data_IF_924541946626
#
_entry.id   IF_924541946626
#
_cell.length_a   1.000
_cell.length_b   1.000
_cell.length_c   1.000
_cell.angle_alpha   90.00
_cell.angle_beta   90.00
_cell.angle_gamma   90.00
#
_symmetry.space_group_name_H-M   'P 1'
#
loop_
_entity.id
_entity.type
_entity.pdbx_description
1 polymer ?
#
# COMPACT_ATOMS: atom_id res chain seq x y z
N UNK A 1 -37.98 -31.21 -16.58
CA UNK A 1 -37.11 -30.70 -16.97
C UNK A 1 -37.10 -29.08 -16.12
N UNK A 2 -38.66 -28.45 -16.69
CA UNK A 2 -38.44 -27.08 -15.42
C UNK A 2 -38.22 -27.12 -14.22
N UNK A 3 -38.10 -28.54 -13.60
CA UNK A 3 -37.64 -28.05 -11.89
C UNK A 3 -36.33 -28.59 -11.96
N UNK A 4 -35.55 -29.14 -12.92
CA UNK A 4 -33.96 -29.33 -12.52
C UNK A 4 -33.51 -27.56 -13.16
N UNK A 5 -34.31 -27.22 -14.36
CA UNK A 5 -33.56 -25.54 -14.39
C UNK A 5 -33.76 -25.07 -12.89
N UNK A 6 -34.77 -24.84 -12.22
CA UNK A 6 -34.70 -23.77 -10.92
C UNK A 6 -34.02 -24.54 -9.74
N UNK A 7 -33.43 -26.10 -10.19
CA UNK A 7 -32.48 -26.47 -8.84
C UNK A 7 -31.31 -25.83 -9.17
N UNK A 8 -30.95 -25.90 -10.44
CA UNK A 8 -30.05 -25.27 -10.74
C UNK A 8 -29.68 -23.89 -11.04
N UNK A 9 -30.55 -22.78 -10.80
CA UNK A 9 -30.53 -21.60 -10.83
C UNK A 9 -30.47 -21.39 -9.33
N UNK A 10 -30.89 -21.62 -8.69
CA UNK A 10 -30.79 -21.77 -7.10
C UNK A 10 -29.29 -22.27 -6.75
N UNK A 11 -28.79 -22.97 -6.93
CA UNK A 11 -27.61 -23.31 -6.88
C UNK A 11 -26.84 -21.99 -7.23
N UNK A 12 -26.43 -21.78 -8.78
CA UNK A 12 -25.85 -20.40 -9.04
C UNK A 12 -26.02 -19.13 -8.39
N UNK A 13 -26.89 -19.12 -7.98
CA UNK A 13 -27.04 -17.90 -7.10
C UNK A 13 -26.51 -17.82 -5.49
N UNK A 14 -26.28 -19.24 -4.90
CA UNK A 14 -25.94 -19.18 -3.66
C UNK A 14 -23.95 -19.10 -4.10
N UNK A 15 -23.02 -18.93 -5.24
CA UNK A 15 -22.09 -19.19 -5.34
C UNK A 15 -21.82 -17.46 -5.51
N UNK A 16 -22.84 -16.25 -5.19
CA UNK A 16 -22.38 -15.41 -5.35
C UNK A 16 -21.66 -15.15 -4.13
N UNK A 17 -20.88 -15.62 -4.13
CA UNK A 17 -19.51 -15.13 -3.07
C UNK A 17 -19.26 -14.44 -2.98
N UNK A 18 -19.62 -13.44 -1.60
CA UNK A 18 -19.29 -12.48 -1.13
C UNK A 18 -17.69 -12.23 -1.28
N UNK A 19 -17.39 -11.36 -2.60
CA UNK A 19 -15.91 -11.34 -2.53
C UNK A 19 -15.68 -10.23 -1.19
N UNK A 20 -14.65 -10.90 -0.01
CA UNK A 20 -14.17 -9.96 0.54
C UNK A 20 -13.14 -8.95 0.33
N UNK A 21 -13.70 -7.88 0.60
CA UNK A 21 -12.79 -6.50 -0.07
C UNK A 21 -11.65 -7.01 0.65
N UNK A 22 -10.32 -6.10 0.09
CA UNK A 22 -9.03 -5.58 1.08
C UNK A 22 -9.10 -5.16 2.30
N UNK A 23 -10.30 -4.16 2.36
CA UNK A 23 -9.77 -3.34 3.71
C UNK A 23 -11.10 -4.54 4.92
N UNK A 24 -11.75 -5.33 4.45
CA UNK A 24 -12.37 -6.22 5.32
C UNK A 24 -11.47 -7.45 5.74
N UNK A 25 -10.28 -8.28 4.60
CA UNK A 25 -9.38 -8.96 4.93
C UNK A 25 -8.50 -8.01 5.59
N UNK A 26 -8.09 -7.44 5.54
CA UNK A 26 -7.33 -6.21 6.87
C UNK A 26 -7.94 -6.48 8.33
N UNK A 27 -9.36 -5.86 8.37
CA UNK A 27 -9.83 -5.63 9.45
C UNK A 27 -9.87 -7.28 10.20
N UNK A 28 -10.51 -8.12 9.51
CA UNK A 28 -10.49 -9.36 9.94
C UNK A 28 -9.24 -10.10 10.34
N UNK A 29 -8.02 -9.99 9.75
CA UNK A 29 -6.61 -10.26 10.52
C UNK A 29 -5.91 -9.62 11.20
N UNK A 30 -6.70 -8.05 11.20
CA UNK A 30 -6.06 -7.40 12.27
C UNK A 30 -4.59 -6.79 12.26
N UNK A 31 -3.99 -6.90 11.04
CA UNK A 31 -2.84 -6.92 10.50
C UNK A 31 -2.80 -6.24 9.20
N UNK A 32 -2.15 -4.82 9.16
CA UNK A 32 -1.80 -3.96 7.92
C UNK A 32 -0.88 -4.18 7.56
N UNK A 33 -0.64 -4.79 6.23
CA UNK A 33 0.99 -5.09 5.37
C UNK A 33 1.27 -3.69 4.31
N UNK A 34 2.28 -3.44 4.95
CA UNK A 34 3.31 -1.93 4.94
C UNK A 34 4.32 -2.14 4.04
N UNK A 35 3.87 -1.53 2.35
CA UNK A 35 5.28 -2.53 1.33
C UNK A 35 6.14 -0.76 1.53
N UNK A 36 7.30 -0.77 1.88
CA UNK A 36 8.46 0.39 2.03
C UNK A 36 10.22 0.25 2.00
N UNK A 37 10.97 0.87 1.07
CA UNK A 37 11.83 0.77 0.64
C UNK A 37 13.10 0.87 1.81
N UNK A 38 12.69 1.94 2.69
CA UNK A 38 13.58 1.60 3.88
C UNK A 38 14.72 2.80 3.75
N UNK A 39 14.84 2.94 2.66
CA UNK A 39 16.07 4.02 1.67
C UNK A 39 16.02 5.02 1.30
N UNK A 40 15.35 6.17 1.96
CA UNK A 40 14.17 7.39 1.27
C UNK A 40 14.00 8.21 2.45
N UNK A 41 15.04 8.94 2.80
CA UNK A 41 15.04 9.86 4.39
C UNK A 41 14.12 11.32 3.42
N UNK A 42 13.73 12.26 4.42
CA UNK A 42 13.35 11.44 5.65
C UNK A 42 11.95 10.70 5.77
N UNK A 43 11.43 10.10 4.24
CA UNK A 43 10.17 9.75 4.82
C UNK A 43 10.21 8.27 4.89
N UNK A 44 11.34 7.28 4.87
CA UNK A 44 11.04 6.29 4.95
C UNK A 44 12.66 5.91 5.45
N UNK A 45 13.10 5.37 6.69
CA UNK A 45 14.48 4.81 6.70
C UNK A 45 14.32 3.68 7.65
N UNK A 46 15.32 2.91 7.37
CA UNK A 46 15.61 1.17 7.90
C UNK A 46 16.83 1.68 8.67
N UNK A 47 16.57 1.49 9.93
CA UNK A 47 17.77 1.66 11.06
C UNK A 47 18.63 -0.50 10.92
N UNK A 48 20.30 -0.15 9.75
CA UNK A 48 20.80 -1.37 10.14
C UNK A 48 20.91 -1.84 11.29
N UNK A 49 21.11 -1.00 12.28
CA UNK A 49 21.87 -2.04 13.64
C UNK A 49 20.32 -2.24 14.43
N UNK A 50 19.08 -2.11 14.31
CA UNK A 50 17.93 -2.34 15.50
C UNK A 50 16.77 -3.19 13.94
N UNK A 51 17.17 -2.67 12.85
CA UNK A 51 16.00 -3.29 11.07
C UNK A 51 14.98 -2.43 11.50
N UNK A 52 14.56 -1.52 12.45
CA UNK A 52 13.48 -0.94 12.79
C UNK A 52 13.68 0.31 11.64
N UNK A 53 12.07 0.26 11.04
CA UNK A 53 11.86 1.59 9.98
C UNK A 53 11.41 2.62 10.67
N UNK A 54 11.56 3.83 10.49
CA UNK A 54 11.61 5.21 11.20
C UNK A 54 11.18 6.43 9.89
N UNK A 55 10.44 7.28 10.28
CA UNK A 55 10.30 8.45 9.05
C UNK A 55 9.04 8.93 9.17
N UNK A 56 8.67 9.79 8.36
CA UNK A 56 7.44 10.46 7.89
C UNK A 56 6.65 9.47 7.68
N UNK A 57 6.54 8.82 6.77
CA UNK A 57 5.70 7.78 5.92
C UNK A 57 5.27 7.09 7.32
N UNK A 58 6.70 6.47 7.81
CA UNK A 58 5.91 5.08 9.05
C UNK A 58 5.37 5.77 10.26
N UNK A 59 5.67 6.98 10.33
CA UNK A 59 4.68 7.58 11.52
C UNK A 59 3.41 7.62 10.92
N UNK A 60 2.98 8.08 9.84
CA UNK A 60 1.60 8.09 9.24
C UNK A 60 1.09 6.64 9.19
N UNK A 61 1.77 5.50 8.68
CA UNK A 61 1.11 4.39 8.60
C UNK A 61 1.01 3.87 9.86
N UNK A 62 1.76 4.13 11.07
CA UNK A 62 1.41 3.44 12.49
C UNK A 62 0.12 4.37 13.29
N UNK A 63 -0.18 5.36 12.63
CA UNK A 63 -1.51 6.28 13.23
C UNK A 63 -2.60 5.73 12.12
N UNK A 64 -2.40 5.74 10.72
CA UNK A 64 -3.39 5.13 10.26
C UNK A 64 -3.90 3.64 10.67
N UNK A 65 -2.55 2.38 10.77
CA UNK A 65 -2.98 1.42 11.26
C UNK A 65 -3.81 1.56 12.85
N UNK A 66 -3.72 2.24 13.60
CA UNK A 66 -4.08 2.56 15.05
C UNK A 66 -5.86 3.24 14.73
N UNK A 67 -5.79 4.36 13.66
CA UNK A 67 -7.27 4.61 13.55
C UNK A 67 -8.54 3.64 13.02
N UNK A 68 -7.43 2.10 12.22
CA UNK A 68 -8.40 0.92 11.70
C UNK A 68 -8.39 -0.14 12.47
N UNK A 69 -8.19 0.40 13.91
CA UNK A 69 -7.57 -0.67 14.67
C UNK A 69 -6.84 -2.08 14.92
N UNK A 70 -5.83 -1.80 13.82
CA UNK A 70 -5.35 -3.15 13.37
C UNK A 70 -3.28 -2.89 13.96
N UNK A 71 -2.78 -4.08 13.84
CA UNK A 71 -1.13 -3.90 13.72
C UNK A 71 -0.67 -3.52 12.41
N UNK A 72 0.62 -2.82 12.53
CA UNK A 72 1.14 -2.12 11.20
C UNK A 72 1.80 -3.35 10.97
N UNK A 73 2.54 -3.66 9.95
CA UNK A 73 3.52 -4.50 9.49
C UNK A 73 4.42 -4.07 8.55
N UNK A 74 5.27 -3.43 8.58
CA UNK A 74 6.15 -2.93 7.43
C UNK A 74 6.64 -4.38 6.89
N UNK A 75 6.82 -4.24 5.40
CA UNK A 75 7.45 -5.59 4.32
C UNK A 75 8.34 -4.93 3.27
N UNK A 76 9.46 -5.09 3.51
CA UNK A 76 10.81 -4.61 2.76
C UNK A 76 10.53 -5.05 1.69
N UNK A 77 10.45 -4.07 0.48
CA UNK A 77 10.19 -3.89 -0.77
C UNK A 77 11.43 -3.46 -1.62
N UNK A 78 11.70 -3.28 -3.14
CA UNK A 78 12.30 -2.95 -3.66
C UNK A 78 11.36 -1.77 -4.38
N UNK A 79 12.41 -0.70 -4.77
CA UNK A 79 11.82 0.45 -5.70
C UNK A 79 11.12 -0.23 -6.97
N UNK A 80 12.19 -1.21 -7.54
CA UNK A 80 11.54 -1.56 -9.00
C UNK A 80 10.06 -2.06 -8.92
N UNK A 81 10.07 -3.06 -8.01
CA UNK A 81 8.55 -3.74 -7.80
C UNK A 81 7.65 -3.55 -6.55
N UNK A 82 7.93 -1.87 -6.75
CA UNK A 82 7.02 -1.46 -5.53
C UNK A 82 5.23 -1.32 -5.62
N UNK A 83 4.94 -1.29 -6.97
CA UNK A 83 4.01 -0.94 -7.33
C UNK A 83 3.04 -2.70 -7.43
N UNK A 84 4.12 -3.59 -7.87
CA UNK A 84 4.04 -4.84 -8.33
C UNK A 84 3.24 -5.93 -7.04
N UNK A 85 4.17 -5.33 -6.14
CA UNK A 85 4.13 -6.25 -4.90
C UNK A 85 2.35 -5.37 -4.96
N UNK A 86 2.33 -4.92 -4.71
CA UNK A 86 0.39 -4.49 -3.97
C UNK A 86 -0.66 -5.76 -5.15
N UNK A 87 -0.27 -5.92 -6.45
CA UNK A 87 -0.44 -6.39 -7.57
C UNK A 87 -0.70 -8.18 -6.93
N UNK A 88 0.34 -8.89 -6.78
CA UNK A 88 1.06 -9.90 -6.38
C UNK A 88 0.89 -10.40 -4.80
N UNK A 89 -0.15 -9.63 -3.83
CA UNK A 89 -0.31 -9.33 -2.86
C UNK A 89 0.28 -9.17 -1.85
N UNK A 90 1.75 -9.22 -1.74
CA UNK A 90 2.87 -9.11 -0.84
C UNK A 90 2.25 -8.21 -0.10
N UNK A 91 1.42 -7.33 0.02
CA UNK A 91 1.38 -6.02 0.87
C UNK A 91 0.31 -5.45 0.55
N UNK A 92 -0.24 -5.03 1.50
CA UNK A 92 -2.26 -4.16 1.37
C UNK A 92 -1.42 -2.95 0.77
N UNK A 93 -0.70 -1.99 0.96
CA UNK A 93 -0.20 -1.04 0.24
C UNK A 93 0.94 -0.25 0.65
N UNK A 94 1.54 0.44 -0.03
CA UNK A 94 3.05 1.20 -0.38
C UNK A 94 2.79 2.80 -0.19
N UNK A 95 3.87 3.09 0.68
CA UNK A 95 4.00 4.72 0.89
C UNK A 95 5.18 5.30 0.17
N UNK A 96 4.76 6.99 -0.59
CA UNK A 96 6.21 7.10 -0.93
C UNK A 96 5.96 7.29 -2.81
N UNK A 97 4.75 6.96 -2.98
CA UNK A 97 4.64 6.30 -4.58
C UNK A 97 3.77 7.59 -5.48
N UNK A 98 4.53 8.24 -5.76
CA UNK A 98 3.84 9.30 -6.62
C UNK A 98 3.28 8.51 -7.83
N UNK A 99 1.53 8.97 -7.95
CA UNK A 99 0.76 8.92 -8.88
C UNK A 99 1.52 9.33 -10.39
N UNK A 100 1.38 8.57 -10.99
CA UNK A 100 1.54 8.19 -12.37
C UNK A 100 0.50 7.37 -13.15
N UNK A 101 0.10 8.05 -14.84
CA UNK A 101 -0.57 7.42 -15.23
C UNK A 101 -0.99 5.77 -15.26
N UNK A 102 0.38 5.52 -15.62
CA UNK A 102 1.05 4.05 -15.78
C UNK A 102 0.89 3.31 -14.50
N UNK A 103 0.88 3.89 -13.36
CA UNK A 103 0.69 3.33 -12.26
C UNK A 103 -0.44 2.93 -11.61
N UNK A 104 -1.71 4.02 -12.10
CA UNK A 104 -2.78 4.59 -12.23
C UNK A 104 -3.64 2.84 -12.65
N UNK A 105 -3.00 2.32 -13.87
CA UNK A 105 -3.63 1.28 -14.76
C UNK A 105 -3.70 0.01 -13.82
N UNK A 106 -2.86 0.03 -12.57
CA UNK A 106 -2.98 -1.59 -11.63
C UNK A 106 -2.94 -1.10 -10.39
N UNK A 107 -3.09 -0.01 -9.71
CA UNK A 107 -3.36 0.38 -8.83
C UNK A 107 -3.98 1.16 -8.67
N UNK A 108 -4.85 1.41 -7.31
CA UNK A 108 -5.74 2.87 -6.84
C UNK A 108 -4.55 3.26 -5.76
N UNK A 109 -4.99 4.26 -5.82
CA UNK A 109 -4.35 5.54 -5.35
C UNK A 109 -5.40 6.51 -4.19
N UNK A 110 -4.45 6.70 -2.90
CA UNK A 110 -5.57 7.81 -1.81
C UNK A 110 -5.58 9.25 -2.67
N UNK A 111 -5.93 10.49 -1.89
CA UNK A 111 -5.28 11.74 -2.00
C UNK A 111 -4.21 11.93 -1.84
N UNK A 112 -3.27 12.46 -2.41
CA UNK A 112 -2.24 13.11 -2.16
C UNK A 112 -2.01 13.46 -0.60
N UNK A 113 -1.38 13.10 0.50
CA UNK A 113 -1.02 13.82 1.89
C UNK A 113 0.22 14.52 2.03
N UNK A 114 1.03 14.65 0.99
CA UNK A 114 2.54 14.94 0.85
C UNK A 114 3.00 15.62 -0.48
N UNK A 115 3.46 16.73 -0.63
CA UNK A 115 3.89 17.32 -1.71
C UNK A 115 5.76 17.81 -1.49
N UNK A 116 6.57 17.40 -2.27
CA UNK A 116 8.16 17.59 -2.57
C UNK A 116 7.96 18.49 -4.02
N UNK A 117 9.02 19.10 -4.13
CA UNK A 117 9.88 19.57 -5.56
C UNK A 117 10.71 19.46 -5.43
N UNK A 118 11.82 19.27 -6.57
CA UNK A 118 13.29 19.23 -7.48
C UNK A 118 13.84 21.29 -7.12
N UNK A 119 14.74 20.85 -6.11
CA UNK A 119 15.50 22.12 -6.56
C UNK A 119 16.93 22.24 -6.47
N UNK A 120 17.07 22.91 -7.40
CA UNK A 120 19.05 22.81 -7.87
C UNK A 120 19.59 23.28 -6.70
N UNK A 121 20.93 22.73 -6.49
CA UNK A 121 21.65 23.17 -5.70
C UNK A 121 23.06 23.54 -6.41
N UNK A 122 23.67 24.22 -6.09
CA UNK A 122 24.62 25.54 -6.38
C UNK A 122 25.53 25.31 -5.58
N UNK A 123 26.76 25.49 -6.00
CA UNK A 123 27.51 26.42 -4.77
C UNK A 123 27.75 27.50 -4.88
N UNK A 124 27.70 27.94 -3.49
CA UNK A 124 27.35 29.65 -2.95
C UNK A 124 28.74 30.57 -3.64
N UNK A 125 29.58 30.11 -4.17
CA UNK A 125 30.54 30.96 -4.94
C UNK A 125 30.40 30.84 -6.21
N UNK A 126 29.55 30.67 -6.89
CA UNK A 126 28.91 30.33 -8.57
C UNK A 126 27.73 31.63 -8.44
N UNK A 127 28.34 32.75 -8.47
CA UNK A 127 27.15 33.69 -9.03
C UNK A 127 26.69 33.18 -10.47
N UNK A 128 25.58 32.96 -9.94
CA UNK A 128 24.99 33.32 -11.30
C UNK A 128 23.73 34.69 -11.88
#
# INVERSE_FOLDING_TARGET
MKKILITLTLLLSALSANAETKLQEILKNGELRVGTTGDWDPMTMKDPATNKYKGFDIDVMNELAKDMGVKVKFVAAEWKTIVSGITANRYDLSTSVTKTPKRAEVAGFTNSYYKYGTVPLVLSLIHI
#
